data_IF_566072561046
#
_entry.id   IF_566072561046
#
_cell.length_a   1.000
_cell.length_b   1.000
_cell.length_c   1.000
_cell.angle_alpha   90.00
_cell.angle_beta   90.00
_cell.angle_gamma   90.00
#
_symmetry.space_group_name_H-M   'P 1'
#
loop_
_entity.id
_entity.type
_entity.pdbx_description
1 polymer ?
#
# COMPACT_ATOMS: atom_id res chain seq x y z
N UNK A 1 13.09 -16.29 -3.11
CA UNK A 1 14.08 -15.38 -3.82
C UNK A 1 14.03 -14.15 -3.87
N UNK A 2 12.88 -14.02 -4.84
CA UNK A 2 12.62 -13.27 -5.85
C UNK A 2 12.17 -11.91 -5.01
N UNK A 3 11.13 -11.63 -4.13
CA UNK A 3 10.45 -10.85 -2.93
C UNK A 3 11.13 -10.16 -2.29
N UNK A 4 12.46 -10.42 -1.67
CA UNK A 4 12.62 -9.58 -0.70
C UNK A 4 13.81 -8.22 -1.14
N UNK A 5 13.65 -8.05 -2.39
CA UNK A 5 13.84 -6.35 -2.80
C UNK A 5 13.03 -5.73 -2.54
N UNK A 6 11.73 -5.97 -2.91
CA UNK A 6 10.75 -4.87 -3.03
C UNK A 6 10.37 -4.20 -1.18
N UNK A 7 10.71 -4.57 -0.22
CA UNK A 7 10.75 -4.76 1.31
C UNK A 7 11.73 -3.15 1.55
N UNK A 8 12.74 -2.98 0.87
CA UNK A 8 13.98 -2.18 1.03
C UNK A 8 12.99 -0.67 1.12
N UNK A 9 12.85 -0.47 -0.09
CA UNK A 9 12.28 1.11 -0.52
C UNK A 9 10.80 1.35 0.21
N UNK A 10 9.99 0.39 0.09
CA UNK A 10 8.78 0.70 1.82
C UNK A 10 8.86 0.76 3.02
N UNK A 11 9.58 0.20 3.16
CA UNK A 11 10.07 0.38 4.90
C UNK A 11 10.24 1.51 5.13
N UNK A 12 11.70 2.40 4.39
CA UNK A 12 12.14 3.22 4.80
C UNK A 12 11.38 4.83 5.04
N UNK A 13 10.08 4.45 3.95
CA UNK A 13 9.33 5.96 3.74
C UNK A 13 8.45 5.82 4.94
N UNK A 14 8.09 4.23 5.59
CA UNK A 14 6.70 4.45 6.52
C UNK A 14 7.35 5.08 7.67
N UNK A 15 8.87 5.28 8.48
CA UNK A 15 9.39 5.76 9.20
C UNK A 15 9.71 7.74 9.15
N UNK A 16 9.53 8.23 7.77
CA UNK A 16 9.49 9.22 7.85
C UNK A 16 7.94 10.10 7.57
N UNK A 17 7.37 9.56 7.59
CA UNK A 17 5.85 10.37 7.76
C UNK A 17 5.84 11.11 5.87
N UNK A 18 5.21 10.48 4.92
CA UNK A 18 5.06 10.95 3.49
C UNK A 18 5.47 12.13 2.67
N UNK A 19 5.15 13.21 3.67
CA UNK A 19 5.40 14.77 3.11
C UNK A 19 6.05 15.49 2.58
N UNK A 20 7.70 14.99 3.46
CA UNK A 20 8.84 15.62 2.64
C UNK A 20 9.50 15.26 1.33
N UNK A 21 8.89 13.97 0.82
CA UNK A 21 9.41 13.19 -0.30
C UNK A 21 8.50 13.93 -1.92
N UNK A 22 7.71 14.42 -1.17
CA UNK A 22 6.70 15.06 -1.92
C UNK A 22 7.40 16.24 -3.22
N UNK A 23 7.59 17.20 -1.79
CA UNK A 23 8.22 18.28 -2.04
C UNK A 23 10.02 18.24 -2.35
N UNK A 24 10.77 17.60 -2.21
CA UNK A 24 11.58 17.30 -2.84
C UNK A 24 11.66 16.76 -4.42
N UNK A 25 10.97 15.75 -4.25
CA UNK A 25 10.35 15.16 -5.75
C UNK A 25 9.82 16.73 -6.62
N UNK A 26 9.06 17.55 -6.34
CA UNK A 26 8.67 18.62 -6.89
C UNK A 26 9.96 19.38 -7.11
N UNK A 27 10.71 20.11 -6.05
CA UNK A 27 11.46 20.84 -6.05
C UNK A 27 12.81 20.13 -7.13
N UNK A 28 13.32 18.93 -7.32
CA UNK A 28 14.17 18.26 -7.99
C UNK A 28 13.56 18.52 -9.24
N UNK A 29 12.21 18.43 -9.37
CA UNK A 29 11.47 18.29 -10.62
C UNK A 29 11.80 19.72 -11.67
N UNK A 30 11.22 20.98 -10.42
CA UNK A 30 11.17 22.09 -11.05
C UNK A 30 12.69 22.56 -10.82
N UNK A 31 13.37 22.11 -10.29
CA UNK A 31 15.27 22.46 -10.37
C UNK A 31 16.16 21.62 -11.91
N UNK A 32 15.27 20.42 -12.30
CA UNK A 32 15.84 19.95 -13.38
C UNK A 32 15.34 20.83 -14.84
N UNK A 33 13.54 20.79 -14.54
CA UNK A 33 13.15 21.76 -15.68
C UNK A 33 14.23 23.43 -16.03
N UNK A 34 14.34 23.73 -14.88
CA UNK A 34 14.68 25.52 -15.19
C UNK A 34 16.36 25.18 -15.12
N UNK A 35 16.58 24.48 -14.00
CA UNK A 35 17.97 24.69 -13.64
C UNK A 35 19.41 24.45 -15.32
N UNK A 36 19.21 23.36 -16.05
CA UNK A 36 19.85 23.57 -17.51
C UNK A 36 19.83 24.98 -18.13
N UNK A 37 18.88 26.03 -17.91
CA UNK A 37 18.29 26.90 -18.70
C UNK A 37 19.18 28.16 -18.05
N UNK A 38 19.54 28.10 -16.86
CA UNK A 38 20.47 29.03 -16.46
C UNK A 38 21.96 28.91 -16.84
N UNK A 39 22.49 27.93 -17.41
CA UNK A 39 23.99 27.13 -18.09
C UNK A 39 23.96 27.40 -19.32
N UNK A 40 23.17 27.18 -20.09
CA UNK A 40 22.91 27.24 -21.07
C UNK A 40 22.08 28.17 -22.22
N UNK A 41 21.77 28.16 -23.51
CA UNK A 41 20.62 28.51 -24.40
C UNK A 41 19.22 28.40 -23.72
N UNK A 42 18.21 28.97 -23.53
CA UNK A 42 16.63 28.07 -23.08
C UNK A 42 16.09 27.50 -24.61
N UNK A 43 16.54 28.09 -25.60
CA UNK A 43 16.12 27.38 -26.71
C UNK A 43 17.01 26.31 -27.01
N UNK A 44 17.94 26.09 -26.54
CA UNK A 44 18.68 24.42 -26.89
C UNK A 44 18.26 23.74 -25.60
N UNK A 45 18.24 23.83 -24.37
CA UNK A 45 17.52 22.92 -23.46
C UNK A 45 16.05 22.33 -24.14
N UNK A 46 15.20 23.39 -24.47
CA UNK A 46 14.17 23.08 -24.43
C UNK A 46 13.97 21.83 -26.11
N UNK A 47 15.09 22.21 -27.26
CA UNK A 47 15.39 20.77 -27.84
C UNK A 47 15.91 19.74 -27.47
N UNK A 48 17.01 19.87 -26.85
CA UNK A 48 17.31 18.62 -26.15
C UNK A 48 16.70 17.49 -24.89
N UNK A 49 15.79 18.36 -24.45
CA UNK A 49 14.43 17.74 -23.51
C UNK A 49 13.52 17.25 -24.37
N UNK A 50 12.95 18.07 -25.72
CA UNK A 50 12.11 17.67 -26.37
C UNK A 50 12.43 16.23 -27.27
N UNK A 51 13.66 16.03 -27.52
CA UNK A 51 14.40 14.61 -28.20
C UNK A 51 14.37 13.77 -26.88
N UNK A 52 14.62 14.41 -26.22
CA UNK A 52 14.82 12.99 -24.87
C UNK A 52 13.38 12.23 -24.53
N UNK A 53 12.36 13.23 -24.58
CA UNK A 53 11.12 13.20 -24.04
C UNK A 53 10.25 12.25 -25.17
N UNK A 54 10.29 12.58 -26.57
CA UNK A 54 10.30 11.94 -28.05
C UNK A 54 10.97 10.13 -27.44
N UNK A 55 11.74 10.10 -27.34
CA UNK A 55 11.97 8.45 -26.83
C UNK A 55 11.11 8.09 -25.96
N UNK A 56 9.89 8.78 -25.36
CA UNK A 56 8.64 7.98 -24.42
C UNK A 56 7.82 7.74 -25.33
N UNK A 57 7.63 7.95 -26.55
CA UNK A 57 6.70 8.45 -27.17
C UNK A 57 5.37 6.95 -27.49
N UNK A 58 6.40 6.18 -27.73
CA UNK A 58 6.12 4.92 -27.76
C UNK A 58 5.36 4.44 -26.38
N UNK A 59 5.15 5.31 -25.29
CA UNK A 59 4.64 4.75 -24.19
C UNK A 59 3.61 6.15 -23.97
N UNK A 60 3.30 6.80 -25.02
CA UNK A 60 2.51 7.93 -24.60
C UNK A 60 1.42 7.46 -24.11
N UNK A 61 0.54 6.52 -24.39
CA UNK A 61 -0.85 6.53 -23.33
C UNK A 61 -0.77 6.20 -21.92
N UNK A 62 0.37 5.33 -22.02
CA UNK A 62 1.00 4.87 -20.46
C UNK A 62 1.33 5.92 -19.71
N UNK A 63 1.78 6.62 -20.23
CA UNK A 63 2.36 7.90 -19.64
C UNK A 63 1.29 8.58 -19.37
N UNK A 64 0.57 9.38 -19.87
CA UNK A 64 -0.53 10.35 -20.07
C UNK A 64 -1.46 9.67 -19.18
N UNK A 65 -1.97 8.17 -19.02
CA UNK A 65 -2.84 7.64 -18.47
C UNK A 65 -2.48 7.84 -16.83
N UNK A 66 -0.77 7.50 -16.61
CA UNK A 66 -0.43 7.18 -15.32
C UNK A 66 -0.63 8.52 -14.31
N UNK A 67 -0.31 9.59 -15.54
CA UNK A 67 0.03 11.31 -14.89
C UNK A 67 -1.61 11.60 -14.98
N UNK A 68 -2.44 11.56 -15.43
CA UNK A 68 -4.30 11.30 -14.79
C UNK A 68 -3.85 11.31 -13.86
N UNK A 69 -4.24 9.46 -13.67
CA UNK A 69 -4.11 8.64 -12.72
C UNK A 69 -3.34 9.07 -10.97
N UNK A 70 -1.97 9.07 -11.52
CA UNK A 70 -1.44 9.76 -10.30
C UNK A 70 -1.96 11.60 -9.90
N UNK A 71 -2.74 12.43 -10.75
CA UNK A 71 -2.77 13.28 -10.31
C UNK A 71 -4.54 13.31 -9.41
N UNK A 72 -5.14 12.45 -10.34
CA UNK A 72 -6.37 12.40 -9.71
C UNK A 72 -6.46 11.39 -8.38
N UNK A 73 -5.29 10.45 -7.70
CA UNK A 73 -4.75 9.99 -6.90
C UNK A 73 -4.25 11.08 -5.82
N UNK A 74 -3.81 11.83 -5.77
CA UNK A 74 -3.11 12.90 -5.41
C UNK A 74 -4.20 13.63 -4.94
N UNK A 75 -5.08 14.18 -5.55
CA UNK A 75 -5.82 14.34 -5.69
C UNK A 75 -7.20 13.84 -4.71
N UNK A 76 -7.67 13.02 -4.45
CA UNK A 76 -8.72 12.08 -3.68
C UNK A 76 -8.11 11.54 -2.64
N UNK A 77 -6.84 11.44 -2.79
CA UNK A 77 -6.08 10.85 -1.52
C UNK A 77 -4.45 11.58 -0.98
N UNK A 78 -5.04 13.17 -0.29
CA UNK A 78 -3.36 13.63 -0.25
C UNK A 78 -2.53 13.22 0.05
N UNK A 79 -2.45 11.83 1.15
CA UNK A 79 -1.81 11.34 1.61
C UNK A 79 -0.80 10.14 1.04
N UNK A 80 -1.84 9.97 -0.49
CA UNK A 80 -1.16 8.82 -0.82
C UNK A 80 -0.22 8.32 -1.18
N UNK A 81 0.72 9.14 -1.71
CA UNK A 81 2.26 8.87 -1.81
C UNK A 81 3.29 8.27 -0.93
N UNK A 82 2.64 8.37 0.63
CA UNK A 82 2.84 7.76 1.97
C UNK A 82 2.49 6.42 1.76
N UNK A 83 0.86 6.20 0.99
CA UNK A 83 0.08 4.69 1.47
C UNK A 83 0.63 4.36 0.32
N UNK A 84 0.67 4.21 -0.87
CA UNK A 84 0.82 3.25 -2.28
C UNK A 84 2.66 3.10 -2.15
N UNK A 85 3.64 3.71 -1.60
CA UNK A 85 4.45 3.04 -0.89
C UNK A 85 4.72 2.10 -0.04
N UNK A 86 3.33 1.62 0.69
CA UNK A 86 3.19 0.45 1.59
C UNK A 86 2.51 -0.75 1.17
N UNK A 87 1.86 -0.49 -0.13
CA UNK A 87 1.14 -1.50 -0.74
C UNK A 87 1.70 -1.38 -2.14
N UNK A 88 1.47 -2.86 -2.31
CA UNK A 88 2.19 -3.30 -3.90
C UNK A 88 1.20 -3.18 -4.29
N UNK A 89 -0.14 -3.08 -4.41
CA UNK A 89 -0.84 -3.08 -5.36
C UNK A 89 -1.53 -1.50 -5.62
N UNK A 90 -0.88 -0.53 -4.89
CA UNK A 90 -0.91 0.74 -5.33
C UNK A 90 0.19 1.85 -6.10
N UNK A 91 0.92 0.76 -6.08
CA UNK A 91 2.47 0.95 -7.11
C UNK A 91 2.36 1.79 -8.34
N UNK A 92 1.40 1.59 -8.49
CA UNK A 92 1.34 2.12 -10.66
C UNK A 92 1.46 3.44 -11.11
N UNK A 93 0.99 4.30 -9.95
CA UNK A 93 1.62 5.49 -10.21
C UNK A 93 3.61 6.11 -10.05
N UNK A 94 3.48 5.59 -9.36
CA UNK A 94 5.11 5.83 -8.38
C UNK A 94 5.97 5.72 -9.63
N UNK A 95 5.72 4.38 -9.94
CA UNK A 95 6.62 4.11 -11.42
C UNK A 95 6.96 5.08 -12.49
N UNK A 96 5.36 5.66 -12.97
CA UNK A 96 5.49 6.70 -13.49
C UNK A 96 5.80 8.15 -13.18
N UNK A 97 5.84 8.08 -12.10
CA UNK A 97 6.54 9.55 -11.58
C UNK A 97 7.98 9.71 -11.39
N UNK A 98 8.34 8.13 -10.82
CA UNK A 98 9.97 8.16 -11.17
C UNK A 98 11.08 8.34 -12.70
N UNK A 99 10.03 7.55 -13.27
CA UNK A 99 10.63 7.11 -14.51
C UNK A 99 10.54 8.60 -15.17
N UNK A 100 9.15 9.55 -15.52
CA UNK A 100 9.49 10.92 -15.46
C UNK A 100 10.58 12.21 -15.19
N UNK A 101 10.71 11.68 -13.83
CA UNK A 101 11.40 12.72 -12.93
C UNK A 101 13.10 12.46 -13.15
N UNK A 102 13.00 11.10 -13.25
CA UNK A 102 14.60 10.22 -14.26
C UNK A 102 14.81 10.34 -15.05
N UNK A 103 13.85 10.83 -16.17
CA UNK A 103 14.13 11.13 -17.56
C UNK A 103 14.35 12.76 -17.38
N UNK A 104 13.98 13.61 -16.93
CA UNK A 104 14.08 14.95 -16.84
C UNK A 104 15.86 15.38 -15.69
N UNK A 105 15.61 14.77 -14.63
CA UNK A 105 17.16 14.40 -13.83
C UNK A 105 18.05 14.18 -14.92
N UNK A 106 18.19 13.11 -15.66
CA UNK A 106 18.76 12.51 -16.40
C UNK A 106 19.09 13.64 -17.81
N UNK A 107 18.05 14.11 -18.76
CA UNK A 107 17.98 15.02 -19.74
C UNK A 107 19.21 16.17 -19.04
N UNK A 108 18.74 16.91 -17.78
CA UNK A 108 19.19 18.31 -17.45
C UNK A 108 21.15 18.11 -16.88
N UNK A 109 21.03 16.93 -16.53
CA UNK A 109 22.66 16.68 -15.98
C UNK A 109 23.25 16.06 -17.25
N UNK A 110 22.73 15.32 -18.40
CA UNK A 110 23.37 15.54 -19.30
C UNK A 110 23.83 16.74 -20.31
N UNK A 111 22.83 17.71 -20.18
CA UNK A 111 23.04 18.89 -20.70
C UNK A 111 23.84 19.54 -20.41
N UNK A 112 24.21 19.49 -18.88
CA UNK A 112 24.80 20.61 -18.33
C UNK A 112 26.17 19.89 -18.36
N UNK A 113 26.26 18.51 -17.82
CA UNK A 113 27.59 17.88 -18.35
C UNK A 113 28.30 18.38 -19.69
N UNK A 114 27.26 18.38 -20.31
CA UNK A 114 28.02 18.41 -22.05
C UNK A 114 28.71 19.56 -22.47
N UNK A 115 28.09 20.88 -21.07
CA UNK A 115 28.62 22.31 -21.47
C UNK A 115 30.14 22.44 -20.56
N UNK A 116 29.99 21.64 -19.63
CA UNK A 116 30.70 22.08 -18.00
C UNK A 116 32.04 20.72 -18.79
N UNK A 117 31.41 19.98 -18.69
CA UNK A 117 33.23 18.39 -19.30
C UNK A 117 33.10 18.37 -20.53
N UNK A 118 34.39 18.04 -20.93
CA UNK A 118 35.07 17.22 -22.04
C UNK A 118 34.03 15.81 -22.08
N UNK A 119 34.49 15.45 -23.06
CA UNK A 119 33.46 13.64 -23.50
C UNK A 119 33.95 12.36 -22.55
N UNK A 120 35.77 12.57 -22.10
CA UNK A 120 36.02 12.00 -21.60
C UNK A 120 35.82 12.29 -19.72
N UNK A 121 35.70 13.16 -19.71
CA UNK A 121 35.65 13.38 -18.17
C UNK A 121 34.03 13.03 -17.93
N UNK A 122 33.45 13.10 -19.03
CA UNK A 122 31.54 12.97 -18.68
C UNK A 122 31.47 11.54 -18.64
N UNK A 123 32.31 10.58 -19.53
CA UNK A 123 32.48 9.44 -19.27
C UNK A 123 32.54 8.53 -17.53
N UNK A 124 33.89 9.41 -17.62
CA UNK A 124 34.49 9.09 -16.05
C UNK A 124 33.29 9.32 -15.21
N UNK A 125 32.86 10.48 -14.75
CA UNK A 125 31.65 11.02 -13.97
C UNK A 125 30.75 9.74 -14.04
N UNK A 126 29.73 9.99 -15.08
CA UNK A 126 28.96 9.02 -15.15
C UNK A 126 29.35 7.01 -14.77
N UNK A 127 30.32 6.83 -14.79
CA UNK A 127 30.70 5.44 -14.38
C UNK A 127 30.89 5.41 -12.93
N UNK A 128 31.79 6.83 -12.35
CA UNK A 128 31.91 6.83 -11.20
C UNK A 128 30.19 6.83 -10.32
N UNK A 129 29.37 8.06 -10.50
CA UNK A 129 28.05 8.27 -10.28
C UNK A 129 27.41 6.56 -10.30
N UNK A 130 27.58 5.72 -10.96
CA UNK A 130 26.41 4.50 -11.35
C UNK A 130 27.71 3.59 -10.13
N UNK A 131 28.92 3.45 -10.21
CA UNK A 131 29.67 2.54 -9.17
C UNK A 131 29.51 3.36 -7.66
N UNK A 132 28.78 4.39 -7.16
CA UNK A 132 28.16 5.22 -6.34
C UNK A 132 27.32 4.78 -6.31
N UNK A 133 25.91 4.71 -6.55
CA UNK A 133 24.92 4.35 -6.69
C UNK A 133 24.76 2.73 -6.30
N UNK A 134 25.38 1.70 -7.20
CA UNK A 134 25.63 0.63 -7.05
C UNK A 134 26.20 0.22 -5.74
N UNK A 135 27.33 0.65 -5.29
CA UNK A 135 28.26 0.70 -3.91
C UNK A 135 26.97 0.91 -2.53
N UNK A 136 25.92 2.53 -2.77
CA UNK A 136 25.35 2.55 -2.12
C UNK A 136 24.34 1.51 -1.96
N UNK A 137 23.76 1.07 -2.94
CA UNK A 137 22.62 0.07 -3.28
C UNK A 137 23.02 -0.96 -2.02
N UNK A 138 24.22 -1.59 -2.59
CA UNK A 138 24.95 -2.72 -1.97
C UNK A 138 25.02 -2.50 -0.44
N UNK A 139 25.31 -1.80 -0.07
CA UNK A 139 25.92 -1.36 1.26
C UNK A 139 24.38 -1.38 1.81
N UNK A 140 23.37 -0.38 1.51
CA UNK A 140 22.10 0.02 1.49
C UNK A 140 21.23 -1.96 1.95
N UNK A 141 21.38 -2.52 1.08
CA UNK A 141 21.00 -3.83 1.15
C UNK A 141 21.73 -5.14 2.19
N UNK A 142 22.86 -4.93 2.16
CA UNK A 142 23.62 -5.30 3.24
C UNK A 142 23.43 -5.22 4.62
N UNK A 143 23.21 -3.75 4.94
CA UNK A 143 23.21 -2.92 5.90
C UNK A 143 21.48 -3.78 6.67
N UNK A 144 20.57 -3.59 5.82
CA UNK A 144 19.45 -4.01 5.43
C UNK A 144 18.95 -5.50 6.27
N UNK A 145 20.01 -6.53 5.40
CA UNK A 145 20.20 -8.01 5.88
C UNK A 145 20.35 -8.37 7.01
N UNK A 146 21.28 -7.16 7.78
CA UNK A 146 22.74 -7.49 8.95
C UNK A 146 21.37 -6.49 10.16
N UNK A 147 21.08 -5.90 9.68
CA UNK A 147 20.64 -4.68 11.27
C UNK A 147 19.40 -4.67 11.11
N UNK A 148 18.18 -5.04 10.12
CA UNK A 148 16.74 -4.88 10.64
C UNK A 148 16.84 -6.51 11.43
N UNK A 149 16.41 -6.21 12.17
CA UNK A 149 15.82 -7.66 12.94
C UNK A 149 15.19 -8.54 11.86
N UNK A 150 15.96 -9.93 11.26
CA UNK A 150 15.34 -10.80 11.19
C UNK A 150 14.18 -11.53 12.49
N UNK A 151 13.04 -10.29 12.23
CA UNK A 151 12.58 -11.09 12.45
C UNK A 151 11.83 -12.25 11.38
N UNK A 152 12.90 -13.52 11.48
CA UNK A 152 12.80 -14.32 10.69
C UNK A 152 11.23 -14.72 10.16
N UNK A 153 10.53 -13.77 9.40
CA UNK A 153 9.14 -14.39 8.49
C UNK A 153 9.34 -15.56 8.31
N UNK A 154 8.85 -16.45 8.89
CA UNK A 154 9.14 -17.89 8.38
C UNK A 154 7.97 -17.74 7.74
N UNK A 155 8.55 -17.77 6.27
CA UNK A 155 8.09 -18.04 4.94
C UNK A 155 6.90 -19.16 4.96
N UNK A 156 7.09 -20.01 5.59
CA UNK A 156 5.66 -20.94 5.94
C UNK A 156 4.45 -20.44 6.62
N UNK A 157 4.94 -19.31 7.06
CA UNK A 157 3.76 -18.09 7.64
C UNK A 157 2.83 -17.90 7.08
N UNK A 158 1.76 -17.58 6.51
CA UNK A 158 0.85 -17.02 5.53
C UNK A 158 -0.47 -15.78 6.59
N UNK A 159 -0.63 -14.37 6.34
CA UNK A 159 -1.49 -13.65 6.82
C UNK A 159 -2.31 -14.85 6.78
N UNK A 160 -3.28 -15.59 5.48
CA UNK A 160 -4.02 -16.50 5.98
C UNK A 160 -4.21 -17.39 6.22
N UNK A 161 -3.37 -17.93 7.16
CA UNK A 161 -3.44 -19.31 8.14
C UNK A 161 -4.58 -19.56 8.76
N UNK A 162 -4.75 -18.46 9.74
CA UNK A 162 -5.57 -18.14 10.93
C UNK A 162 -6.97 -17.75 10.54
N UNK A 163 -7.16 -17.18 9.48
CA UNK A 163 -8.46 -17.10 8.35
C UNK A 163 -9.25 -18.50 7.91
N UNK A 164 -8.05 -19.49 7.37
CA UNK A 164 -8.20 -20.90 6.64
C UNK A 164 -8.80 -21.45 7.84
N UNK A 165 -7.74 -21.65 8.99
CA UNK A 165 -8.16 -22.35 10.42
C UNK A 165 -9.42 -22.34 11.23
N UNK A 166 -9.89 -20.68 11.01
CA UNK A 166 -11.59 -20.54 11.56
C UNK A 166 -12.40 -20.38 10.29
N UNK A 167 -12.11 -21.08 8.98
CA UNK A 167 -13.30 -21.52 8.07
C UNK A 167 -13.51 -22.98 8.62
N UNK A 168 -12.20 -24.02 8.50
CA UNK A 168 -12.13 -24.53 9.01
C UNK A 168 -13.25 -25.73 10.15
N UNK A 169 -12.76 -24.56 11.14
CA UNK A 169 -13.56 -24.16 12.31
C UNK A 169 -15.10 -24.33 12.44
N UNK A 170 -15.24 -23.59 11.64
CA UNK A 170 -16.99 -23.02 11.05
C UNK A 170 -17.09 -24.22 10.84
N UNK A 171 -16.62 -24.83 9.77
CA UNK A 171 -17.46 -25.91 8.58
C UNK A 171 -17.77 -26.74 9.93
N UNK A 172 -17.01 -27.32 10.90
CA UNK A 172 -17.20 -28.78 11.38
C UNK A 172 -18.48 -28.06 13.07
N UNK A 173 -18.56 -26.81 13.07
CA UNK A 173 -18.89 -26.31 14.60
C UNK A 173 -20.48 -25.10 14.23
N UNK A 174 -20.40 -24.65 13.08
CA UNK A 174 -22.01 -23.58 12.71
C UNK A 174 -22.80 -24.31 11.62
N UNK A 175 -23.96 -24.05 11.61
CA UNK A 175 -24.95 -24.90 10.98
C UNK A 175 -24.58 -23.52 9.64
N UNK A 176 -24.55 -24.88 8.37
CA UNK A 176 -24.27 -23.79 6.89
C UNK A 176 -25.24 -22.74 6.98
N UNK A 177 -26.49 -22.81 7.37
CA UNK A 177 -27.32 -21.75 7.05
C UNK A 177 -26.95 -20.21 8.19
N UNK A 178 -26.07 -20.18 8.89
CA UNK A 178 -25.82 -18.71 9.92
C UNK A 178 -24.51 -17.79 9.40
N UNK A 179 -25.01 -16.61 8.91
CA UNK A 179 -24.30 -15.29 8.65
C UNK A 179 -23.25 -15.17 9.32
N UNK A 180 -21.84 -14.95 9.01
CA UNK A 180 -20.82 -15.02 9.18
C UNK A 180 -20.39 -13.11 8.75
N UNK A 181 -20.07 -12.08 9.50
CA UNK A 181 -19.16 -10.79 9.06
C UNK A 181 -18.25 -10.93 9.16
N UNK A 182 -17.30 -10.80 8.69
CA UNK A 182 -15.63 -10.01 8.71
C UNK A 182 -15.69 -9.26 7.85
N UNK A 183 -14.60 -8.21 8.32
CA UNK A 183 -13.61 -7.16 7.73
C UNK A 183 -12.83 -7.79 6.61
N UNK A 184 -11.88 -8.68 7.08
CA UNK A 184 -10.91 -9.61 6.65
C UNK A 184 -11.38 -10.68 5.29
N UNK A 185 -13.06 -10.42 4.76
CA UNK A 185 -13.48 -11.77 4.31
C UNK A 185 -13.26 -12.22 3.37
N UNK A 186 -12.02 -11.99 2.67
CA UNK A 186 -11.48 -12.77 1.65
C UNK A 186 -11.58 -14.74 1.48
N UNK A 187 -10.64 -14.83 2.36
CA UNK A 187 -10.40 -16.43 3.05
C UNK A 187 -11.05 -17.17 3.54
N UNK A 188 -11.89 -16.79 4.37
CA UNK A 188 -13.07 -17.12 5.56
C UNK A 188 -13.39 -17.12 4.56
N UNK A 189 -14.67 -16.70 3.77
CA UNK A 189 -15.59 -16.73 2.83
C UNK A 189 -15.30 -17.66 1.93
N UNK A 190 -13.84 -17.41 1.02
CA UNK A 190 -13.76 -18.44 0.72
C UNK A 190 -13.70 -19.78 0.68
N UNK A 191 -13.55 -20.25 2.25
CA UNK A 191 -13.09 -21.50 2.64
C UNK A 191 -14.28 -22.32 3.74
N UNK A 192 -15.31 -21.36 3.92
CA UNK A 192 -16.24 -21.73 5.03
C UNK A 192 -17.41 -22.26 4.27
N UNK A 193 -18.60 -22.57 4.62
CA UNK A 193 -19.75 -23.04 4.32
C UNK A 193 -20.78 -22.67 4.28
N UNK A 194 -20.90 -21.11 5.16
CA UNK A 194 -21.32 -20.53 5.91
C UNK A 194 -21.40 -19.09 4.77
N UNK A 195 -22.49 -18.46 4.65
CA UNK A 195 -22.77 -17.25 4.06
C UNK A 195 -22.13 -16.28 4.38
N UNK A 196 -21.04 -15.57 3.95
CA UNK A 196 -19.98 -14.21 4.44
C UNK A 196 -20.30 -13.18 4.40
N UNK A 197 -20.84 -12.08 4.92
CA UNK A 197 -20.73 -10.64 5.20
C UNK A 197 -19.40 -10.13 4.79
N UNK A 198 -19.25 -9.01 3.92
CA UNK A 198 -18.11 -8.62 3.87
C UNK A 198 -18.56 -7.35 5.19
N UNK A 199 -17.29 -6.66 5.84
CA UNK A 199 -17.78 -5.45 6.45
C UNK A 199 -16.68 -4.02 6.73
N UNK A 200 -16.14 -4.55 5.49
CA UNK A 200 -15.29 -3.22 5.02
C UNK A 200 -15.60 -2.56 3.70
N UNK A 201 -16.59 -3.00 3.17
CA UNK A 201 -17.30 -2.33 2.32
C UNK A 201 -16.91 -2.38 0.49
N UNK A 202 -16.11 -3.41 0.05
CA UNK A 202 -15.42 -3.49 -1.00
C UNK A 202 -15.89 -4.24 -1.66
N UNK A 203 -16.45 -5.22 -1.36
CA UNK A 203 -17.68 -6.47 -1.98
C UNK A 203 -19.25 -5.92 -1.90
N UNK A 204 -19.27 -5.37 -1.08
CA UNK A 204 -20.71 -5.19 -0.55
C UNK A 204 -21.49 -4.10 -1.29
N UNK A 205 -23.11 -4.45 -1.34
CA UNK A 205 -23.78 -3.28 -1.56
C UNK A 205 -23.72 -1.87 -1.24
N UNK A 206 -24.11 -0.63 -1.72
CA UNK A 206 -24.00 0.65 -1.32
C UNK A 206 -24.64 0.59 0.25
N UNK A 207 -25.51 -0.56 0.22
CA UNK A 207 -26.90 -0.38 1.52
C UNK A 207 -25.59 -0.32 3.00
N UNK A 208 -24.41 -1.00 2.87
CA UNK A 208 -23.46 -0.89 4.20
C UNK A 208 -23.13 1.07 4.48
N UNK A 209 -22.79 1.83 3.47
CA UNK A 209 -22.04 2.84 3.36
C UNK A 209 -22.30 3.86 4.36
N UNK A 210 -23.86 4.09 4.71
CA UNK A 210 -24.42 4.77 5.97
C UNK A 210 -24.38 4.91 7.04
N UNK A 211 -24.26 3.14 7.57
CA UNK A 211 -23.34 2.62 8.92
C UNK A 211 -22.38 3.06 9.18
N UNK A 212 -21.13 2.82 7.75
CA UNK A 212 -19.88 2.99 8.19
C UNK A 212 -19.42 4.74 8.54
N UNK A 213 -20.40 5.44 7.59
CA UNK A 213 -20.11 6.55 7.64
C UNK A 213 -20.72 7.46 9.16
N UNK A 214 -21.64 6.49 9.72
CA UNK A 214 -22.56 7.65 10.75
C UNK A 214 -22.01 6.10 11.76
N UNK A 215 -20.84 5.52 11.98
CA UNK A 215 -20.36 4.87 12.86
C UNK A 215 -21.65 4.07 13.41
N UNK A 216 -22.23 3.42 12.85
CA UNK A 216 -23.75 2.61 13.44
C UNK A 216 -23.26 0.80 13.03
N UNK A 217 -22.64 0.81 12.78
CA UNK A 217 -21.99 -1.03 11.92
C UNK A 217 -22.85 -2.15 12.91
N UNK A 218 -22.95 -2.05 14.42
CA UNK A 218 -23.80 -2.95 15.28
C UNK A 218 -24.69 -2.56 15.01
N UNK A 219 -25.56 -1.75 14.20
CA UNK A 219 -27.30 -1.69 13.79
C UNK A 219 -27.31 -2.88 11.94
N UNK A 220 -26.02 -2.46 11.70
CA UNK A 220 -25.98 -3.37 10.69
C UNK A 220 -25.80 -4.47 10.78
N UNK A 221 -25.26 -5.26 11.65
CA UNK A 221 -24.79 -6.88 12.13
C UNK A 221 -26.09 -6.98 12.45
N UNK A 222 -27.43 -6.30 13.24
CA UNK A 222 -28.32 -6.75 13.73
C UNK A 222 -29.04 -6.57 13.43
N UNK A 223 -29.49 -6.01 12.18
CA UNK A 223 -30.26 -5.94 10.83
C UNK A 223 -29.53 -7.03 9.65
N UNK A 224 -28.61 -7.00 9.14
CA UNK A 224 -28.66 -8.21 8.63
C UNK A 224 -28.80 -9.33 9.37
N UNK A 225 -28.64 -9.43 10.64
CA UNK A 225 -28.80 -10.96 11.77
C UNK A 225 -27.46 -11.73 11.25
N UNK A 226 -26.39 -10.81 11.25
CA UNK A 226 -25.06 -11.66 11.71
C UNK A 226 -24.96 -12.40 12.75
N UNK A 227 -24.84 -13.77 12.71
CA UNK A 227 -24.55 -14.95 13.73
C UNK A 227 -23.52 -14.61 14.23
N UNK A 228 -21.89 -14.29 13.73
CA UNK A 228 -21.10 -15.09 14.15
C UNK A 228 -20.07 -13.53 12.97
N UNK A 229 -19.10 -12.94 14.08
CA UNK A 229 -17.68 -11.90 13.31
C UNK A 229 -16.79 -12.59 13.62
N UNK A 230 -15.99 -13.00 12.79
CA UNK A 230 -14.63 -13.86 12.68
C UNK A 230 -13.91 -12.46 12.25
N UNK A 231 -12.76 -12.09 12.67
CA UNK A 231 -11.79 -11.07 12.72
C UNK A 231 -10.45 -11.30 13.19
N UNK A 232 -9.21 -11.09 12.86
CA UNK A 232 -8.11 -10.59 14.11
C UNK A 232 -8.56 -9.60 15.19
N UNK A 233 -8.33 -9.38 16.49
CA UNK A 233 -8.48 -8.93 17.49
C UNK A 233 -8.22 -7.81 17.53
N UNK A 234 -7.41 -6.90 17.32
CA UNK A 234 -7.07 -5.44 16.57
C UNK A 234 -8.23 -4.71 15.84
N UNK A 235 -8.78 -5.50 14.78
CA UNK A 235 -9.76 -5.65 13.65
C UNK A 235 -11.14 -5.40 14.64
N UNK A 236 -11.65 -6.28 15.27
CA UNK A 236 -12.91 -6.64 16.23
C UNK A 236 -12.79 -5.36 17.29
N UNK A 237 -11.81 -5.12 18.14
CA UNK A 237 -11.27 -3.77 19.09
C UNK A 237 -11.65 -2.92 18.50
N UNK A 238 -11.07 -2.38 17.60
CA UNK A 238 -11.34 -1.17 16.71
C UNK A 238 -12.73 -0.77 16.15
N UNK A 239 -13.74 -2.30 15.65
CA UNK A 239 -14.75 -1.49 14.86
C UNK A 239 -15.94 -1.78 16.26
N UNK A 240 -16.01 -3.01 17.53
CA UNK A 240 -16.47 -3.17 18.32
C UNK A 240 -16.47 -2.60 19.72
N UNK A 241 -15.01 -1.91 19.88
CA UNK A 241 -15.12 -1.63 21.25
C UNK A 241 -16.10 -0.69 21.62
N UNK A 242 -16.70 0.15 21.06
CA UNK A 242 -17.55 1.13 21.39
C UNK A 242 -19.30 0.80 20.99
N UNK A 243 -19.46 0.01 20.63
CA UNK A 243 -20.50 -0.89 20.57
C UNK A 243 -21.60 -1.67 21.20
N UNK A 244 -22.79 -1.14 21.19
CA UNK A 244 -24.12 -2.09 21.93
C UNK A 244 -23.86 -3.33 21.84
N UNK A 245 -23.36 -4.05 20.93
CA UNK A 245 -22.83 -5.59 20.72
C UNK A 245 -22.87 -6.02 21.72
N UNK A 246 -23.56 -7.37 21.94
CA UNK A 246 -23.45 -8.59 23.19
C UNK A 246 -22.92 -9.78 21.95
N UNK A 247 -22.00 -10.12 22.37
CA UNK A 247 -20.56 -10.99 21.84
C UNK A 247 -20.42 -11.60 23.03
N UNK A 248 -20.29 -13.02 22.02
CA UNK A 248 -19.37 -14.68 23.42
C UNK A 248 -18.45 -15.02 22.32
N UNK A 249 -17.12 -14.96 23.00
CA UNK A 249 -16.26 -15.10 22.09
C UNK A 249 -16.33 -16.93 22.11
N UNK A 250 -16.37 -17.77 21.03
CA UNK A 250 -16.59 -18.87 20.69
C UNK A 250 -14.93 -19.60 19.92
N UNK A 251 -14.30 -19.16 19.49
CA UNK A 251 -12.88 -19.56 18.63
C UNK A 251 -11.68 -18.42 19.25
N UNK A 252 -10.58 -18.71 19.07
CA UNK A 252 -9.70 -18.05 19.22
C UNK A 252 -8.24 -18.83 19.03
N UNK A 253 -8.03 -18.65 17.97
CA UNK A 253 -6.69 -19.00 17.29
C UNK A 253 -5.45 -17.90 17.35
N UNK A 254 -4.42 -18.47 17.40
CA UNK A 254 -2.69 -17.30 17.16
C UNK A 254 -2.73 -17.55 15.97
N UNK A 255 -2.74 -15.83 15.60
CA UNK A 255 -2.25 -16.14 14.20
C UNK A 255 -0.41 -15.86 14.25
N UNK A 256 0.07 -16.76 13.77
CA UNK A 256 1.55 -16.63 13.74
C UNK A 256 2.39 -15.68 13.24
N UNK A 257 1.71 -15.11 11.85
CA UNK A 257 2.09 -14.06 11.51
C UNK A 257 1.68 -12.80 11.92
N UNK A 258 0.63 -12.00 12.33
CA UNK A 258 0.57 -11.49 12.88
C UNK A 258 0.87 -11.03 14.70
N UNK A 259 1.17 -12.02 15.38
CA UNK A 259 1.38 -12.25 16.53
C UNK A 259 -0.06 -11.47 17.30
N UNK A 260 -0.97 -11.59 16.89
CA UNK A 260 -2.52 -11.33 17.06
C UNK A 260 -3.20 -12.64 17.29
N UNK A 261 -4.23 -12.64 18.05
CA UNK A 261 -5.60 -13.65 17.73
C UNK A 261 -6.04 -13.25 16.95
N UNK A 262 -6.54 -14.67 16.18
CA UNK A 262 -7.78 -14.63 15.28
C UNK A 262 -9.03 -14.92 16.19
N UNK A 263 -10.18 -14.10 16.00
CA UNK A 263 -11.20 -14.79 17.14
C UNK A 263 -12.50 -14.85 16.21
N UNK A 264 -13.72 -15.97 16.91
CA UNK A 264 -14.62 -15.69 16.35
C UNK A 264 -15.62 -15.58 17.76
N UNK A 265 -16.57 -14.29 17.12
CA UNK A 265 -17.50 -13.53 18.39
C UNK A 265 -18.62 -14.50 17.74
N UNK A 266 -19.59 -15.11 18.76
CA UNK A 266 -21.19 -15.67 18.26
C UNK A 266 -22.11 -13.96 18.94
N UNK A 267 -22.65 -13.18 18.24
CA UNK A 267 -23.49 -12.51 18.66
C UNK A 267 -25.20 -13.02 19.46
N UNK A 268 -25.66 -12.18 20.06
CA UNK A 268 -25.86 -12.76 21.49
C UNK A 268 -26.90 -12.11 20.77
N UNK A 269 -28.62 -12.52 21.10
CA UNK A 269 -29.86 -11.77 20.17
C UNK A 269 -30.44 -11.31 21.13
N UNK A 270 -29.82 -11.14 22.54
CA UNK A 270 -30.11 -9.51 23.43
C UNK A 270 -29.26 -8.69 23.58
N UNK A 271 -29.80 -7.98 22.96
CA UNK A 271 -29.21 -6.51 23.21
C UNK A 271 -29.57 -6.28 24.59
N UNK A 272 -28.66 -5.12 25.46
CA UNK A 272 -28.43 -4.97 27.26
C UNK A 272 -29.07 -3.65 27.16
N UNK A 273 -30.52 -3.76 26.57
CA UNK A 273 -31.42 -2.85 26.22
C UNK A 273 -33.13 -3.44 26.69
N UNK A 274 -32.76 -3.44 28.02
CA UNK A 274 -33.84 -4.30 28.72
C UNK A 274 -33.97 -4.57 30.17
N UNK A 275 -32.93 -3.30 30.51
CA UNK A 275 -33.42 -2.96 32.53
C UNK A 275 -34.07 -1.74 32.71
N UNK A 276 -35.30 -1.87 33.01
CA UNK A 276 -36.08 -0.31 33.10
C UNK A 276 -36.76 0.29 32.01
#
# INVERSE_FOLDING_TARGET
MSDALWPIGARNIVGLGGSPTLAVLAMVFVACLLGPALFGHPKEWSRHLARDLKALWGFNYVLIFGLCDAVASIMIYPNQIGYAMVRWWWVENEIIIVAITSVFLASALSYCGQQLLNVQLRKAVLVCVWLIALAVSLLHSLNYYWTVPSKNYDWRLSWNDAAYNAALWLNQNVPESAIVGSWNAGVIGYYSKQPVINLDGLINNFELLPYIAENRIDQYILNKKIDYIADIKPTLDMHLADKSLSVTEVYRAHNSFMGQPYIIYKVNDESPQGAE
#
